data_IF_304693118578
#
_entry.id   IF_304693118578
#
_cell.length_a   1.000
_cell.length_b   1.000
_cell.length_c   1.000
_cell.angle_alpha   90.00
_cell.angle_beta   90.00
_cell.angle_gamma   90.00
#
_symmetry.space_group_name_H-M   'P 1'
#
loop_
_entity.id
_entity.type
_entity.pdbx_description
1 polymer ?
#
# COMPACT_ATOMS: atom_id res chain seq x y z
N UNK A 1 -21.82 -9.32 -9.04
CA UNK A 1 -20.47 -8.93 -8.32
C UNK A 1 -19.90 -7.78 -7.53
N UNK A 2 -19.62 -7.57 -6.24
CA UNK A 2 -18.93 -6.47 -6.02
C UNK A 2 -17.74 -6.38 -6.62
N UNK A 3 -17.42 -4.50 -6.89
CA UNK A 3 -16.56 -4.06 -6.95
C UNK A 3 -15.96 -2.81 -6.09
N UNK A 4 -14.97 -3.57 -5.64
CA UNK A 4 -14.38 -2.78 -4.18
C UNK A 4 -13.04 -1.93 -4.52
N UNK A 5 -12.63 -0.56 -4.66
CA UNK A 5 -11.56 0.20 -5.38
C UNK A 5 -10.91 0.84 -4.05
N UNK A 6 -9.66 0.33 -4.45
CA UNK A 6 -8.68 0.46 -2.96
C UNK A 6 -7.36 0.92 -2.98
N UNK A 7 -6.75 1.90 -2.50
CA UNK A 7 -5.45 2.19 -2.86
C UNK A 7 -4.37 1.60 -2.05
N UNK A 8 -3.07 2.03 -2.70
CA UNK A 8 -2.06 1.56 -1.72
C UNK A 8 -1.15 2.42 -2.04
N UNK A 9 0.00 2.46 -1.08
CA UNK A 9 1.21 3.99 -1.27
C UNK A 9 2.36 3.02 -1.78
N UNK A 10 3.28 3.25 -2.71
CA UNK A 10 4.67 2.83 -2.48
C UNK A 10 5.32 3.98 -2.75
N UNK A 11 5.98 3.80 -0.98
CA UNK A 11 6.91 4.70 -0.20
C UNK A 11 8.20 4.50 -0.14
N UNK A 12 9.02 4.94 -1.07
CA UNK A 12 10.45 4.54 -0.78
C UNK A 12 11.80 5.79 -0.71
N UNK A 13 12.33 5.24 0.26
CA UNK A 13 13.30 6.00 0.64
C UNK A 13 14.48 5.34 1.07
N UNK A 14 15.62 6.00 0.67
CA UNK A 14 17.14 5.35 0.75
C UNK A 14 17.33 3.58 0.37
N UNK A 15 16.62 3.42 -0.48
CA UNK A 15 16.82 2.20 -1.11
C UNK A 15 15.74 1.54 -0.52
N UNK A 16 14.93 1.65 0.14
CA UNK A 16 13.86 0.90 1.49
C UNK A 16 12.63 1.34 0.60
N UNK A 17 11.69 0.30 0.72
CA UNK A 17 10.00 0.33 0.56
C UNK A 17 9.12 -0.09 2.72
N UNK A 18 8.28 1.20 2.44
CA UNK A 18 7.58 1.24 3.83
C UNK A 18 6.84 -0.36 3.16
N UNK A 19 6.47 -0.89 4.18
CA UNK A 19 6.07 -1.80 4.45
C UNK A 19 4.83 -2.21 5.91
N UNK A 20 3.68 -2.64 6.25
CA UNK A 20 3.27 -2.78 6.94
C UNK A 20 2.50 -4.25 7.52
N UNK A 21 2.52 -4.65 8.96
CA UNK A 21 1.78 -5.59 9.15
C UNK A 21 0.64 -5.71 9.64
N UNK A 22 -0.79 -6.15 8.85
CA UNK A 22 -2.27 -6.06 9.56
C UNK A 22 -1.99 -6.62 11.07
N UNK A 23 -2.96 -5.52 11.80
CA UNK A 23 -2.75 -6.46 12.92
C UNK A 23 -3.51 -7.74 13.65
N UNK A 24 -3.72 -8.22 14.69
CA UNK A 24 -4.55 -9.32 14.76
C UNK A 24 -5.99 -9.51 14.83
N UNK A 25 -6.52 -7.98 14.81
CA UNK A 25 -7.89 -7.82 14.90
C UNK A 25 -8.58 -7.87 13.55
N UNK A 26 -7.81 -7.55 12.40
CA UNK A 26 -7.76 -7.46 11.04
C UNK A 26 -8.27 -8.53 10.57
N UNK A 27 -8.45 -8.22 9.17
CA UNK A 27 -8.56 -10.03 8.14
C UNK A 27 -7.23 -10.16 7.64
N UNK A 28 -6.85 -11.74 7.47
CA UNK A 28 -5.44 -11.76 7.07
C UNK A 28 -4.47 -11.07 7.80
N UNK A 29 -5.25 -11.06 9.25
CA UNK A 29 -3.80 -11.22 10.27
C UNK A 29 -2.42 -11.49 10.28
N UNK A 30 -1.24 -10.80 10.36
CA UNK A 30 -0.11 -11.27 10.62
C UNK A 30 0.84 -10.85 8.88
N UNK A 31 -0.33 -10.67 7.54
CA UNK A 31 0.45 -11.08 6.59
C UNK A 31 0.91 -9.06 6.01
N UNK A 32 1.38 -8.91 5.49
CA UNK A 32 2.25 -7.58 5.40
C UNK A 32 1.77 -7.05 4.25
N UNK A 33 1.89 -5.93 3.76
CA UNK A 33 0.64 -4.74 2.67
C UNK A 33 1.76 -3.32 2.67
N UNK A 34 1.45 -2.96 1.29
CA UNK A 34 1.38 -1.51 1.05
C UNK A 34 0.76 -1.18 1.85
N UNK A 35 0.78 0.63 2.77
CA UNK A 35 -0.25 0.91 3.63
C UNK A 35 -1.17 1.89 2.25
N UNK A 36 -2.67 1.89 2.96
CA UNK A 36 -3.88 2.24 1.72
C UNK A 36 -5.38 1.88 2.42
N UNK A 37 -5.98 2.12 1.81
CA UNK A 37 -7.30 1.19 1.57
C UNK A 37 -8.58 1.74 1.04
N UNK A 38 -9.46 1.61 1.26
CA UNK A 38 -11.05 1.57 0.63
C UNK A 38 -11.30 3.07 0.17
N UNK A 39 -11.98 3.21 -1.04
CA UNK A 39 -12.18 4.18 -1.68
C UNK A 39 -13.60 4.81 -0.49
N UNK A 40 -13.93 5.66 -0.37
CA UNK A 40 -14.68 6.37 0.30
C UNK A 40 -16.01 6.85 -0.91
N UNK A 41 -17.31 7.10 -0.88
CA UNK A 41 -18.32 8.04 -1.14
C UNK A 41 -17.84 9.19 -1.62
N UNK A 42 -17.65 9.41 -3.12
CA UNK A 42 -17.42 11.19 -3.58
C UNK A 42 -15.63 11.52 -2.99
N UNK A 43 -15.23 10.46 -2.97
CA UNK A 43 -13.18 10.67 -2.59
C UNK A 43 -12.93 10.33 -4.23
N UNK A 44 -11.98 11.35 -4.67
CA UNK A 44 -10.99 11.37 -5.46
C UNK A 44 -10.12 9.85 -4.81
N UNK A 45 -9.71 9.18 -6.00
CA UNK A 45 -8.36 7.92 -5.95
C UNK A 45 -7.15 8.71 -4.79
N UNK A 46 -6.59 9.76 -5.42
CA UNK A 46 -5.44 10.60 -4.73
C UNK A 46 -6.04 11.03 -3.31
N UNK A 47 -7.37 12.02 -2.92
CA UNK A 47 -7.66 11.68 -1.78
C UNK A 47 -8.01 10.81 -0.84
N UNK A 48 -8.15 9.50 -1.66
CA UNK A 48 -8.33 8.64 -0.93
C UNK A 48 -6.84 7.93 -0.11
N UNK A 49 -6.11 7.86 -0.98
CA UNK A 49 -4.68 7.50 -0.26
C UNK A 49 -4.33 8.29 0.53
N UNK A 50 -4.38 10.21 0.56
CA UNK A 50 -3.94 10.77 1.16
C UNK A 50 -4.64 10.77 2.41
N UNK A 51 -5.51 10.41 2.55
CA UNK A 51 -6.57 10.10 3.94
C UNK A 51 -6.07 8.94 4.63
N UNK A 52 -5.86 7.86 4.01
CA UNK A 52 -5.73 6.62 4.32
C UNK A 52 -4.27 7.17 4.69
N UNK A 53 -3.13 7.39 4.47
CA UNK A 53 -1.74 7.50 4.84
C UNK A 53 -2.00 8.75 6.63
N UNK A 54 -2.42 9.43 6.34
CA UNK A 54 -2.87 10.26 7.55
C UNK A 54 -3.41 9.54 8.93
N UNK A 55 -4.40 8.92 8.56
CA UNK A 55 -5.25 8.16 9.57
C UNK A 55 -4.39 6.61 10.23
N UNK A 56 -3.72 6.26 8.71
CA UNK A 56 -2.73 5.05 9.44
C UNK A 56 -1.32 4.75 9.88
N UNK A 57 -0.21 6.17 9.58
CA UNK A 57 0.60 6.35 9.60
C UNK A 57 1.05 7.90 10.51
N UNK A 58 -0.44 8.23 10.30
CA UNK A 58 -0.33 10.00 10.54
C UNK A 58 0.82 11.14 10.08
N UNK A 59 0.72 10.77 8.57
CA UNK A 59 1.86 11.24 7.54
C UNK A 59 1.23 12.26 7.02
N UNK A 60 1.31 13.35 6.06
CA UNK A 60 1.03 14.08 5.12
C UNK A 60 2.03 13.72 4.02
N UNK A 61 1.16 13.27 3.26
CA UNK A 61 2.09 12.55 1.76
C UNK A 61 1.98 13.70 0.29
N UNK A 62 2.96 13.28 -0.18
CA UNK A 62 2.75 14.05 -1.52
C UNK A 62 2.76 12.90 -2.42
N UNK A 63 2.27 13.47 -3.40
CA UNK A 63 1.85 12.24 -4.64
C UNK A 63 2.97 12.54 -5.65
N UNK A 64 3.44 11.69 -6.18
CA UNK A 64 4.33 11.10 -7.76
C UNK A 64 3.56 11.12 -9.05
N UNK A 65 2.83 9.89 -8.67
CA UNK A 65 2.18 9.66 -10.46
C UNK A 65 1.37 8.15 -9.24
N UNK A 66 0.25 7.45 -10.25
CA UNK A 66 -0.49 6.69 -10.30
C UNK A 66 0.86 5.68 -10.33
N UNK A 67 0.95 4.63 -10.37
CA UNK A 67 2.11 3.41 -10.24
C UNK A 67 1.74 2.48 -11.33
N UNK A 68 0.69 1.84 -10.71
CA UNK A 68 -0.06 0.67 -11.13
C UNK A 68 -1.77 0.51 -10.74
N UNK A 69 -2.29 -0.26 -11.77
CA UNK A 69 -3.66 -0.42 -11.53
C UNK A 69 -4.18 -1.85 -12.03
N UNK A 70 -4.99 -2.85 -11.32
CA UNK A 70 -5.33 -4.05 -11.62
C UNK A 70 -6.30 -4.74 -10.98
N UNK A 71 -6.84 -5.71 -11.63
CA UNK A 71 -8.05 -6.24 -10.66
C UNK A 71 -7.42 -7.27 -9.67
N UNK A 72 -7.94 -7.75 -9.19
CA UNK A 72 -8.02 -8.85 -7.98
C UNK A 72 -9.12 -9.33 -7.77
N UNK A 73 -9.79 -10.52 -7.67
CA UNK A 73 -10.85 -11.16 -7.88
C UNK A 73 -10.78 -11.77 -6.38
N UNK A 74 -11.39 -11.77 -5.08
CA UNK A 74 -11.38 -12.78 -4.03
C UNK A 74 -12.53 -13.26 -3.73
N UNK A 75 -13.33 -14.55 -4.31
CA UNK A 75 -14.46 -14.71 -3.97
C UNK A 75 -15.37 -14.28 -4.61
N UNK A 76 -16.58 -13.30 -4.18
CA UNK A 76 -17.65 -12.92 -4.84
C UNK A 76 -17.26 -10.83 -5.10
N UNK A 77 -16.04 -11.40 -4.91
CA UNK A 77 -15.80 -9.79 -4.72
C UNK A 77 -14.59 -9.49 -5.84
N UNK A 78 -14.61 -7.79 -6.94
CA UNK A 78 -13.09 -7.86 -7.35
C UNK A 78 -12.58 -6.42 -6.61
N UNK A 79 -11.23 -6.72 -6.62
CA UNK A 79 -11.03 -5.21 -5.99
C UNK A 79 -9.99 -4.46 -6.82
N UNK A 80 -10.20 -3.29 -6.99
CA UNK A 80 -9.71 -2.58 -8.17
C UNK A 80 -8.85 -1.61 -7.68
N UNK A 81 -7.46 -2.37 -7.76
CA UNK A 81 -5.87 -1.59 -6.97
C UNK A 81 -5.80 -0.76 -7.74
N UNK A 82 -5.63 0.45 -6.72
CA UNK A 82 -4.75 1.49 -7.50
C UNK A 82 -3.68 1.97 -6.70
N UNK A 83 -1.93 2.16 -7.09
CA UNK A 83 -1.27 2.14 -6.33
C UNK A 83 -0.17 3.32 -6.99
N UNK A 84 -0.20 4.25 -6.26
CA UNK A 84 0.06 5.34 -5.76
C UNK A 84 2.14 5.99 -5.53
N UNK A 85 3.10 6.21 -6.60
CA UNK A 85 4.36 6.65 -6.14
C UNK A 85 4.00 7.95 -5.47
N UNK A 86 4.66 7.84 -3.93
CA UNK A 86 5.12 8.45 -3.20
C UNK A 86 5.80 9.61 -3.22
N UNK A 87 6.09 10.75 -3.86
CA UNK A 87 7.20 11.47 -3.73
C UNK A 87 7.99 11.94 -2.25
N UNK A 88 7.34 12.16 -1.51
CA UNK A 88 7.33 12.78 -0.49
C UNK A 88 6.78 12.62 1.20
N UNK A 89 6.68 12.66 2.13
CA UNK A 89 5.90 13.25 3.22
C UNK A 89 6.73 13.92 4.21
N UNK A 90 5.63 14.48 4.95
CA UNK A 90 5.72 15.13 6.58
C UNK A 90 5.35 14.34 7.54
N UNK A 91 6.13 14.59 8.41
CA UNK A 91 5.09 14.27 9.86
C UNK A 91 6.66 12.87 10.41
N UNK A 92 6.33 12.26 11.82
CA UNK A 92 6.65 11.24 11.93
C UNK A 92 5.93 9.83 11.86
N UNK A 93 6.44 8.74 11.36
CA UNK A 93 5.39 7.36 11.13
C UNK A 93 5.33 7.50 12.19
N UNK A 94 4.19 6.78 12.66
CA UNK A 94 3.08 6.70 13.29
C UNK A 94 2.29 5.10 13.28
N UNK A 95 2.14 4.07 14.14
CA UNK A 95 1.46 2.73 13.84
C UNK A 95 -0.14 3.35 14.11
N UNK A 96 -1.05 3.35 14.04
CA UNK A 96 -2.49 3.47 14.19
C UNK A 96 -3.12 2.03 14.16
N UNK A 97 -3.13 1.49 13.07
CA UNK A 97 -3.59 0.64 12.95
C UNK A 97 -2.83 -0.79 12.65
N UNK A 98 -1.92 -0.81 12.36
CA UNK A 98 -0.92 -1.89 12.17
C UNK A 98 -0.02 -1.89 13.40
N UNK A 99 0.43 -3.47 13.39
CA UNK A 99 1.13 -3.93 14.48
C UNK A 99 2.41 -3.30 14.41
N UNK A 100 2.67 -3.64 12.90
CA UNK A 100 4.78 -3.04 12.85
C UNK A 100 4.83 -2.71 11.35
N UNK A 101 5.36 -1.68 11.46
CA UNK A 101 6.07 -1.15 9.92
C UNK A 101 7.33 -0.80 10.02
N UNK A 102 7.66 -1.48 8.68
CA UNK A 102 9.34 -1.69 8.38
C UNK A 102 9.68 -0.96 6.80
N UNK A 103 10.71 -0.39 7.04
CA UNK A 103 11.19 -0.19 5.81
C UNK A 103 12.15 -1.41 5.24
N UNK A 104 12.13 -1.83 4.26
CA UNK A 104 12.70 -2.99 3.32
C UNK A 104 13.63 -2.90 2.00
N UNK A 105 13.89 -3.36 2.21
CA UNK A 105 15.04 -3.12 0.65
C UNK A 105 13.83 -4.52 -0.47
N UNK A 106 13.69 -4.06 -1.64
CA UNK A 106 13.23 -5.08 -2.53
C UNK A 106 13.71 -6.23 -2.60
N UNK A 107 14.87 -7.30 -2.51
CA UNK A 107 16.09 -7.80 -2.24
C UNK A 107 15.34 -9.23 -1.43
N UNK A 108 14.75 -8.17 0.01
CA UNK A 108 14.75 -8.86 0.91
C UNK A 108 12.98 -9.29 1.40
N UNK A 109 11.97 -8.66 -0.06
CA UNK A 109 10.75 -8.38 0.25
C UNK A 109 9.95 -10.16 0.19
N UNK A 110 10.80 -11.85 -0.12
CA UNK A 110 10.90 -12.59 -0.34
C UNK A 110 10.69 -13.49 1.66
N UNK A 111 11.41 -12.74 2.37
CA UNK A 111 11.36 -12.68 3.76
C UNK A 111 9.60 -12.64 4.58
N UNK A 112 9.10 -12.02 4.09
CA UNK A 112 7.79 -11.53 4.01
C UNK A 112 6.73 -11.81 3.62
N UNK A 113 5.78 -12.54 4.01
CA UNK A 113 4.05 -13.30 3.64
C UNK A 113 3.56 -11.97 3.48
N UNK A 114 3.26 -11.71 1.99
CA UNK A 114 2.41 -10.89 1.32
C UNK A 114 0.65 -11.21 1.52
N UNK A 115 0.18 -9.88 1.07
CA UNK A 115 -1.21 -10.14 1.31
C UNK A 115 -1.22 -10.61 -0.55
N UNK A 116 -1.57 -11.61 -1.16
CA UNK A 116 -1.93 -11.82 -2.13
C UNK A 116 -2.46 -11.23 -3.18
N UNK A 117 -3.25 -10.07 -3.23
CA UNK A 117 -3.06 -8.40 -3.60
C UNK A 117 -2.49 -7.74 -4.05
N UNK A 118 -1.66 -7.79 -3.34
CA UNK A 118 0.05 -7.43 -3.49
C UNK A 118 0.89 -7.68 -4.53
N UNK A 119 0.64 -8.77 -4.77
CA UNK A 119 1.93 -9.34 -5.20
C UNK A 119 2.26 -8.95 -6.85
N UNK A 120 1.30 -8.65 -7.79
CA UNK A 120 1.38 -7.79 -9.44
C UNK A 120 2.37 -7.01 -9.09
N UNK A 121 1.75 -5.82 -7.86
CA UNK A 121 2.85 -4.30 -7.64
C UNK A 121 4.30 -4.92 -7.18
N UNK A 122 4.14 -5.81 -6.72
CA UNK A 122 5.71 -6.37 -6.12
C UNK A 122 6.57 -6.88 -7.07
N UNK A 123 5.57 -7.23 -8.26
CA UNK A 123 6.46 -7.74 -9.77
C UNK A 123 6.84 -7.01 -9.88
N UNK A 124 6.05 -5.75 -10.67
CA UNK A 124 6.33 -4.47 -11.31
C UNK A 124 7.68 -3.84 -10.48
N UNK A 125 7.56 -3.90 -9.07
CA UNK A 125 8.70 -3.20 -8.78
C UNK A 125 9.97 -3.89 -8.98
N UNK A 126 10.13 -4.83 -9.49
CA UNK A 126 10.90 -6.22 -9.20
C UNK A 126 12.08 -5.81 -10.50
N UNK A 127 10.76 -5.41 -11.74
CA UNK A 127 10.86 -5.37 -12.95
C UNK A 127 11.74 -4.10 -13.17
N UNK A 128 11.14 -2.95 -12.34
CA UNK A 128 11.43 -1.32 -12.29
C UNK A 128 12.44 -1.12 -11.83
N UNK A 129 13.06 -1.73 -11.00
CA UNK A 129 14.17 -1.79 -9.84
C UNK A 129 15.27 -0.44 -10.07
N UNK A 130 15.37 -0.39 -11.38
CA UNK A 130 16.60 0.76 -11.66
C UNK A 130 16.03 1.89 -11.40
N UNK A 131 14.69 2.51 -11.80
CA UNK A 131 13.90 3.33 -11.67
C UNK A 131 13.75 4.45 -9.89
N UNK A 132 14.17 3.44 -8.98
CA UNK A 132 14.13 3.79 -7.39
C UNK A 132 15.12 4.10 -7.40
#
# INVERSE_FOLDING_TARGET
>A
MEVIKVTGAIIYERNKFLICRRGPNEKAAGLWEFPGGKLEINESLENCILRELKEELDIDAELHSLYDNYSFKAKDTIYDLYFFRVKGFSGNLSKTVHDEIKWVELKDFHNFSFLPGDAPVIKKLEKDSKIW
#
